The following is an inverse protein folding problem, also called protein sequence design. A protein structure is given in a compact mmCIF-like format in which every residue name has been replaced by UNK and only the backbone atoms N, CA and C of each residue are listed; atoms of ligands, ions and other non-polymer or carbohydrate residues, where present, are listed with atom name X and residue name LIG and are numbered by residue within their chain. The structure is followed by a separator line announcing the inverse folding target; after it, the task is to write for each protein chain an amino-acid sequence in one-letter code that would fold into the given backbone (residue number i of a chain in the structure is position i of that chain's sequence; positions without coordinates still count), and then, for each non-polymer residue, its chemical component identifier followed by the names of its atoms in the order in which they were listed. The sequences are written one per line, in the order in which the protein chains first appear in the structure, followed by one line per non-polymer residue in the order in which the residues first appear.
data_IF_135144843943
#
_entry.id   IF_135144843943
#
_cell.length_a   1.000
_cell.length_b   1.000
_cell.length_c   1.000
_cell.angle_alpha   90.00
_cell.angle_beta   90.00
_cell.angle_gamma   90.00
#
_symmetry.space_group_name_H-M   'P 1'
#
loop_
_entity.id
_entity.type
_entity.pdbx_description
1 polymer ?
#
# COMPACT_ATOMS: atom_id res chain seq x y z
N UNK A 1 -10.29 -9.27 -12.61
CA UNK A 1 -11.14 -8.60 -11.55
C UNK A 1 -11.82 -7.61 -11.76
N UNK A 2 -12.54 -6.73 -11.98
CA UNK A 2 -12.89 -5.45 -12.33
C UNK A 2 -13.00 -4.26 -11.41
N UNK A 3 -12.40 -5.23 -10.39
CA UNK A 3 -11.74 -4.30 -8.93
C UNK A 3 -10.35 -4.50 -8.07
N UNK A 4 -9.40 -3.57 -8.50
CA UNK A 4 -7.93 -4.33 -8.41
C UNK A 4 -7.73 -4.43 -7.04
N UNK A 5 -8.03 -3.70 -5.81
CA UNK A 5 -8.00 -3.61 -4.90
C UNK A 5 -9.32 -3.84 -3.82
N UNK A 6 -9.58 -4.12 -2.68
CA UNK A 6 -10.00 -4.73 -1.17
C UNK A 6 -10.60 -3.07 -0.92
N UNK A 7 -11.70 -2.57 -0.77
CA UNK A 7 -12.37 -1.52 0.17
C UNK A 7 -11.82 -1.32 0.91
N UNK A 8 -10.74 -0.42 1.73
CA UNK A 8 -10.65 0.37 2.84
C UNK A 8 -11.81 0.97 3.70
N UNK A 9 -11.40 0.71 5.02
CA UNK A 9 -12.35 1.81 6.27
C UNK A 9 -11.56 2.62 6.19
N UNK A 10 -12.47 4.11 6.78
CA UNK A 10 -11.82 4.55 6.81
C UNK A 10 -10.36 5.29 7.60
N UNK A 11 -10.38 4.56 8.76
CA UNK A 11 -9.32 4.35 9.63
C UNK A 11 -8.06 3.91 8.76
N UNK A 12 -8.00 2.86 8.10
CA UNK A 12 -7.26 2.21 7.11
C UNK A 12 -6.11 3.20 6.16
N UNK A 13 -6.43 4.00 5.86
CA UNK A 13 -5.69 4.87 5.23
C UNK A 13 -4.32 5.91 6.32
N UNK A 14 -4.47 5.42 7.54
CA UNK A 14 -3.51 6.03 8.21
C UNK A 14 -2.63 4.90 8.73
N UNK A 15 -1.85 4.87 9.21
CA UNK A 15 -0.11 3.52 8.63
C UNK A 15 0.71 4.66 10.08
N UNK A 16 0.77 4.27 11.29
CA UNK A 16 1.23 4.48 12.61
C UNK A 16 2.46 3.29 12.89
N UNK A 17 3.91 4.39 12.47
CA UNK A 17 4.98 3.45 12.73
C UNK A 17 5.46 3.78 14.34
N UNK A 18 5.84 2.62 14.42
CA UNK A 18 6.49 2.81 16.26
C UNK A 18 7.79 2.34 15.55
N UNK A 19 8.87 2.99 16.22
CA UNK A 19 10.03 3.69 15.73
C UNK A 19 11.04 1.75 15.52
N UNK A 20 11.78 1.53 14.34
CA UNK A 20 12.26 0.19 14.08
C UNK A 20 11.39 -0.76 13.56
N UNK A 21 10.05 -0.82 14.23
CA UNK A 21 9.17 -1.61 13.54
C UNK A 21 8.81 -1.99 12.13
N UNK A 22 8.70 -2.82 11.51
CA UNK A 22 7.92 -3.43 10.14
C UNK A 22 6.62 -3.19 10.27
N UNK A 23 6.24 -1.80 9.04
CA UNK A 23 4.49 -1.90 9.20
C UNK A 23 3.75 -2.24 7.93
N UNK A 24 2.82 -2.53 7.90
CA UNK A 24 2.16 -3.16 6.42
C UNK A 24 1.48 -1.43 5.86
N UNK A 25 1.24 -1.39 5.17
CA UNK A 25 0.58 -0.18 4.36
C UNK A 25 -0.82 -1.21 3.76
N UNK A 26 -1.70 -1.24 3.82
CA UNK A 26 -2.84 -2.38 3.85
C UNK A 26 -3.71 -2.58 2.21
N UNK A 27 -2.57 -1.87 1.36
CA UNK A 27 -3.72 -1.88 -0.24
C UNK A 27 -3.55 -3.57 -0.68
N UNK A 28 -4.43 -4.53 0.29
CA UNK A 28 -4.89 -5.69 -0.19
C UNK A 28 -5.33 -6.14 -1.93
N UNK A 29 -5.33 -6.51 -2.53
CA UNK A 29 -5.77 -6.98 -3.86
C UNK A 29 -7.22 -8.01 -3.87
N UNK A 30 -8.15 -8.20 -4.67
CA UNK A 30 -9.17 -8.95 -4.64
C UNK A 30 -8.30 -10.69 -5.70
N UNK A 31 -7.68 -9.93 -6.64
CA UNK A 31 -6.84 -11.18 -6.92
C UNK A 31 -5.19 -11.67 -6.34
N UNK A 32 -5.14 -12.50 -5.78
CA UNK A 32 -3.91 -12.56 -5.64
C UNK A 32 -2.59 -12.35 -6.71
N UNK A 33 -2.84 -12.96 -7.86
CA UNK A 33 -1.61 -13.15 -8.69
C UNK A 33 -1.99 -11.36 -10.05
N UNK A 34 -2.54 -10.58 -8.69
CA UNK A 34 -2.34 -9.00 -9.30
C UNK A 34 -1.39 -8.49 -9.27
N UNK A 35 -0.27 -7.91 -10.36
CA UNK A 35 1.08 -7.20 -9.41
C UNK A 35 0.58 -5.82 -9.30
N UNK A 36 1.27 -5.44 -7.78
CA UNK A 36 1.02 -4.14 -7.18
C UNK A 36 2.61 -3.66 -7.31
N UNK A 37 2.57 -2.25 -7.38
CA UNK A 37 3.33 -1.42 -7.17
C UNK A 37 3.31 0.03 -5.64
N UNK A 38 4.05 -0.22 -5.09
CA UNK A 38 3.96 0.81 -4.31
C UNK A 38 4.59 2.15 -4.35
N UNK A 39 4.30 3.39 -4.40
CA UNK A 39 4.62 4.32 -5.33
C UNK A 39 4.84 5.23 -3.65
N UNK A 40 5.51 6.32 -3.73
CA UNK A 40 5.84 7.52 -2.96
C UNK A 40 6.12 8.80 -3.50
N UNK A 41 6.41 9.81 -3.06
CA UNK A 41 7.09 11.35 -3.38
C UNK A 41 8.32 11.18 -4.46
N UNK A 42 8.98 10.01 -3.54
CA UNK A 42 10.42 9.94 -4.40
C UNK A 42 10.65 8.80 -5.59
N UNK A 43 9.28 8.31 -5.43
CA UNK A 43 8.76 6.89 -7.04
C UNK A 43 8.46 5.93 -6.36
N UNK A 44 9.10 4.98 -6.85
CA UNK A 44 9.03 3.62 -6.81
C UNK A 44 9.34 2.83 -5.15
N UNK A 45 8.52 2.50 -4.33
CA UNK A 45 9.51 1.57 -3.49
C UNK A 45 9.31 0.01 -3.32
N UNK A 46 10.39 -0.37 -2.85
CA UNK A 46 10.37 -2.03 -3.53
C UNK A 46 10.46 -2.22 -1.74
N UNK A 47 9.08 -3.01 -2.04
CA UNK A 47 9.31 -4.08 -0.63
C UNK A 47 8.18 -5.25 -0.93
N UNK A 48 8.00 -6.21 0.34
CA UNK A 48 7.29 -7.42 0.35
C UNK A 48 6.18 -7.55 0.70
N UNK A 49 5.67 -7.76 -1.30
CA UNK A 49 3.83 -7.59 -0.71
C UNK A 49 3.22 -9.34 -0.56
N UNK A 50 2.34 -9.02 0.34
CA UNK A 50 1.32 -9.87 0.61
C UNK A 50 -0.03 -9.38 -0.13
N UNK A 51 -0.57 -10.12 -0.82
CA UNK A 51 -1.94 -9.62 -1.68
C UNK A 51 -2.92 -9.91 0.04
N UNK A 52 -3.16 -10.41 0.73
CA UNK A 52 -4.07 -10.55 1.81
C UNK A 52 -3.95 -9.67 3.00
N UNK A 53 -2.33 -8.80 2.82
CA UNK A 53 -1.92 -8.25 3.83
C UNK A 53 -1.64 -6.62 3.37
N UNK A 54 -0.58 -6.56 2.47
CA UNK A 54 -0.22 -5.47 1.48
C UNK A 54 1.22 -5.43 1.30
N UNK A 55 1.68 -4.04 1.34
CA UNK A 55 2.95 -3.68 1.61
C UNK A 55 3.71 -3.72 2.85
N UNK A 56 4.75 -5.03 3.69
CA UNK A 56 5.43 -5.13 4.48
C UNK A 56 6.74 -4.66 4.66
N UNK A 57 7.15 -3.84 5.50
CA UNK A 57 8.90 -3.18 5.53
C UNK A 57 8.89 -1.76 6.14
N UNK A 58 10.22 -1.10 6.59
CA UNK A 58 10.21 0.21 6.94
C UNK A 58 9.98 1.05 6.14
N UNK A 59 9.10 1.87 6.51
CA UNK A 59 8.69 3.39 5.24
C UNK A 59 8.94 4.39 6.14
N UNK A 60 9.23 5.72 5.29
CA UNK A 60 9.61 7.01 5.49
C UNK A 60 8.37 7.81 6.12
N UNK A 61 8.04 8.64 6.62
CA UNK A 61 7.02 8.91 6.95
C UNK A 61 6.47 9.70 5.88
N UNK A 62 5.52 9.88 5.09
CA UNK A 62 5.02 10.28 4.18
C UNK A 62 3.63 9.74 3.28
N UNK A 63 3.29 10.09 2.22
CA UNK A 63 1.85 9.43 1.07
C UNK A 63 2.72 8.27 0.69
N UNK A 64 1.65 7.22 1.21
CA UNK A 64 2.18 6.47 -0.12
C UNK A 64 1.14 6.05 -0.93
N UNK A 65 0.77 5.63 -2.14
CA UNK A 65 -0.19 5.01 -2.75
C UNK A 65 0.08 3.18 -3.74
N UNK A 66 -0.62 2.64 -3.96
CA UNK A 66 -0.47 1.62 -4.17
C UNK A 66 -1.30 1.52 -6.04
N UNK A 67 -0.24 1.07 -6.77
CA UNK A 67 -0.83 0.95 -8.01
C UNK A 67 -1.14 -0.55 -8.48
N UNK A 68 -2.17 -0.89 -8.95
CA UNK A 68 -2.11 -1.73 -9.76
C UNK A 68 -2.50 -1.92 -11.38
N UNK A 69 -2.48 -2.55 -12.23
CA UNK A 69 -2.75 -2.62 -13.81
C UNK A 69 -3.59 -4.23 -13.82
N UNK A 70 -4.93 -4.08 -13.96
CA UNK A 70 -5.61 -4.86 -14.36
C UNK A 70 -6.24 -4.70 -15.59
N UNK A 71 -5.72 -6.03 -16.28
CA UNK A 71 -6.42 -6.36 -18.45
C UNK A 71 -5.93 -4.70 -18.79
N UNK A 72 -4.82 -4.25 -18.53
CA UNK A 72 -4.48 -2.72 -19.33
C UNK A 72 -4.90 -1.52 -18.54
N UNK A 73 -5.69 -1.67 -17.32
CA UNK A 73 -6.18 -0.40 -16.68
C UNK A 73 -5.68 -0.37 -15.16
N UNK A 74 -4.70 1.05 -14.95
CA UNK A 74 -4.30 1.43 -13.97
C UNK A 74 -5.46 1.74 -13.09
N UNK A 75 -5.50 0.91 -11.59
CA UNK A 75 -6.52 1.40 -10.80
C UNK A 75 -5.13 1.73 -9.38
N UNK A 76 -5.62 2.73 -8.61
CA UNK A 76 -4.19 3.41 -7.53
C UNK A 76 -5.69 3.55 -6.35
N UNK A 77 -5.06 3.67 -5.20
CA UNK A 77 -5.32 3.30 -3.56
C UNK A 77 -5.68 4.67 -3.76
N UNK A 78 -6.48 5.29 -2.57
CA UNK A 78 -6.37 6.46 -1.95
C UNK A 78 -4.88 6.40 -1.08
N UNK A 79 -4.31 7.68 -0.87
CA UNK A 79 -2.84 8.05 -0.20
C UNK A 79 -3.10 7.19 1.08
N UNK A 80 -1.86 6.67 1.71
CA UNK A 80 -1.99 6.09 2.63
C UNK A 80 -0.62 7.24 3.33
N UNK A 81 -1.28 8.02 4.62
CA UNK A 81 -0.30 8.72 5.55
C UNK A 81 0.32 7.75 6.59
N UNK A 82 2.11 7.38 6.26
CA UNK A 82 2.77 6.66 6.99
C UNK A 82 2.91 7.96 8.24
N UNK A 83 2.98 7.83 9.48
CA UNK A 83 3.32 8.78 10.28
C UNK A 83 4.52 7.89 11.75
N UNK A 84 5.65 8.58 11.83
CA UNK A 84 6.49 8.27 13.09
C UNK A 84 5.76 8.99 14.41
N UNK A 85 5.73 8.10 15.40
CA UNK A 85 5.94 8.66 16.75
C UNK A 85 7.00 8.38 17.83
N UNK A 86 7.06 9.71 18.02
CA UNK A 86 8.33 9.38 18.91
C UNK A 86 8.06 9.83 20.23
#
# INVERSE_FOLDING_TARGET
PDVAFVPLGMTDSLVIVEDEDSVIIPCRTTDPETPVTLLSSEGVVHASYDSRQGFKGTFSVGLYICEATVRGKKFQTIPFNVYAYT
#
